data_IF_015300378304
#
_entry.id   IF_015300378304
#
_cell.length_a   1.000
_cell.length_b   1.000
_cell.length_c   1.000
_cell.angle_alpha   90.00
_cell.angle_beta   90.00
_cell.angle_gamma   90.00
#
_symmetry.space_group_name_H-M   'P 1'
#
loop_
_entity.id
_entity.type
_entity.pdbx_description
1 polymer ?
#
# COMPACT_ATOMS: atom_id res chain seq x y z
N UNK A 1 30.18 34.42 26.01
CA UNK A 1 28.57 33.96 26.54
C UNK A 1 28.05 34.06 25.30
N UNK A 2 27.98 35.04 24.72
CA UNK A 2 27.39 34.98 23.42
C UNK A 2 27.56 34.03 22.15
N UNK A 3 28.43 33.59 22.38
CA UNK A 3 28.83 31.98 21.22
C UNK A 3 28.15 30.83 21.70
N UNK A 4 27.59 30.63 23.15
CA UNK A 4 27.25 29.15 23.80
C UNK A 4 26.02 29.24 23.74
N UNK A 5 25.66 30.78 23.06
CA UNK A 5 24.52 30.62 23.18
C UNK A 5 23.53 30.42 21.68
N UNK A 6 24.62 30.46 20.65
CA UNK A 6 24.50 30.36 19.14
C UNK A 6 24.27 28.53 19.09
N UNK A 7 25.28 28.06 19.74
CA UNK A 7 26.07 26.66 19.80
C UNK A 7 24.64 25.56 20.43
N UNK A 8 23.96 26.19 21.32
CA UNK A 8 23.26 25.74 22.36
C UNK A 8 21.60 26.02 20.92
N UNK A 9 21.39 27.14 20.50
CA UNK A 9 20.66 26.99 19.40
C UNK A 9 20.91 26.00 18.13
N UNK A 10 21.88 26.10 17.78
CA UNK A 10 22.61 25.20 16.44
C UNK A 10 22.39 24.14 17.01
N UNK A 11 22.26 23.18 18.25
CA UNK A 11 22.05 21.76 18.81
C UNK A 11 20.69 21.20 18.92
N UNK A 12 20.26 22.75 19.68
CA UNK A 12 18.34 22.59 19.62
C UNK A 12 17.34 22.16 18.08
N UNK A 13 17.57 23.03 17.06
CA UNK A 13 17.35 22.93 15.86
C UNK A 13 18.15 21.25 15.11
N UNK A 14 18.91 21.02 15.37
CA UNK A 14 19.42 19.83 14.43
C UNK A 14 18.09 18.33 15.31
N UNK A 15 18.39 18.46 16.98
CA UNK A 15 17.30 17.46 17.20
C UNK A 15 16.18 17.22 17.31
N UNK A 16 15.38 18.21 16.72
CA UNK A 16 13.95 17.92 15.88
C UNK A 16 13.63 17.38 14.71
N UNK A 17 14.85 16.84 13.73
CA UNK A 17 14.70 15.89 12.96
C UNK A 17 14.57 14.60 12.52
N UNK A 18 15.07 14.07 13.99
CA UNK A 18 14.47 12.65 14.41
C UNK A 18 12.94 11.70 14.45
N UNK A 19 12.31 13.13 14.60
CA UNK A 19 10.68 12.38 15.35
C UNK A 19 9.77 12.49 14.49
N UNK A 20 9.77 12.98 13.06
CA UNK A 20 9.11 12.89 11.83
C UNK A 20 9.12 11.25 11.13
N UNK A 21 10.23 11.14 11.41
CA UNK A 21 10.76 9.65 10.83
C UNK A 21 10.55 8.58 11.41
N UNK A 22 10.10 8.19 12.51
CA UNK A 22 9.65 7.29 13.43
C UNK A 22 8.30 7.51 13.75
N UNK A 23 7.29 8.13 13.00
CA UNK A 23 6.04 8.26 13.13
C UNK A 23 5.59 7.45 11.50
N UNK A 24 6.19 8.03 10.65
CA UNK A 24 6.02 7.87 9.42
C UNK A 24 6.19 6.23 9.18
N UNK A 25 7.30 5.85 9.56
CA UNK A 25 7.76 4.16 10.01
C UNK A 25 6.59 3.34 10.49
N UNK A 26 5.83 3.80 11.62
CA UNK A 26 4.73 3.31 12.87
C UNK A 26 3.67 3.05 11.73
N UNK A 27 3.26 4.53 10.89
CA UNK A 27 2.65 4.43 10.09
C UNK A 27 2.64 3.23 9.21
N UNK A 28 3.65 3.11 8.23
CA UNK A 28 3.52 3.04 7.26
C UNK A 28 3.25 1.33 7.83
N UNK A 29 3.69 0.68 9.13
CA UNK A 29 3.39 -0.70 9.56
C UNK A 29 2.21 -0.99 10.19
N UNK A 30 1.50 0.13 10.63
CA UNK A 30 0.15 -0.01 10.55
C UNK A 30 -0.66 -0.23 9.62
N UNK A 31 -0.02 0.35 8.57
CA UNK A 31 -0.62 0.10 6.94
C UNK A 31 -0.51 -1.52 6.08
N UNK A 32 0.82 -1.55 6.49
CA UNK A 32 1.17 -3.18 6.29
C UNK A 32 0.19 -3.96 7.25
N UNK A 33 0.00 -3.70 8.95
CA UNK A 33 -0.47 -4.44 9.60
C UNK A 33 -2.24 -4.95 9.10
N UNK A 34 -2.75 -3.71 8.37
CA UNK A 34 -4.25 -3.99 7.97
C UNK A 34 -4.52 -4.48 6.36
N UNK A 35 -2.91 -4.41 6.20
CA UNK A 35 -3.15 -5.00 4.36
C UNK A 35 -2.96 -6.57 4.82
N UNK A 36 -2.54 -6.87 5.72
CA UNK A 36 -2.72 -8.45 6.29
C UNK A 36 -3.65 -8.51 6.73
N UNK A 37 -4.51 -8.07 7.60
CA UNK A 37 -5.64 -8.29 7.83
C UNK A 37 -6.88 -7.90 6.57
N UNK A 38 -6.63 -7.80 5.65
CA UNK A 38 -7.37 -7.42 4.34
C UNK A 38 -6.67 -8.93 3.20
N UNK A 39 -5.63 -8.98 3.44
CA UNK A 39 -5.60 -10.26 2.96
C UNK A 39 -5.72 -11.60 3.39
N UNK A 40 -6.09 -11.90 4.78
CA UNK A 40 -6.66 -12.98 5.26
C UNK A 40 -8.45 -12.66 5.13
N UNK A 41 -8.84 -11.68 5.31
CA UNK A 41 -10.24 -11.36 4.47
C UNK A 41 -10.72 -11.91 3.40
N UNK A 42 -9.52 -11.55 1.80
CA UNK A 42 -9.95 -12.04 0.92
C UNK A 42 -9.87 -13.28 1.09
N UNK A 43 -8.51 -14.09 1.88
CA UNK A 43 -8.34 -15.82 1.95
C UNK A 43 -9.86 -16.27 2.37
N UNK A 44 -10.52 -15.60 3.10
CA UNK A 44 -11.88 -16.36 4.29
C UNK A 44 -12.93 -15.88 3.05
N UNK A 45 -12.74 -15.17 2.07
CA UNK A 45 -14.39 -14.46 1.21
C UNK A 45 -13.70 -15.85 0.41
N UNK A 46 -12.76 -15.88 -0.79
CA UNK A 46 -12.75 -17.13 -1.46
C UNK A 46 -12.87 -18.33 -0.54
N UNK A 47 -12.59 -18.50 0.43
CA UNK A 47 -13.08 -20.02 1.05
C UNK A 47 -14.84 -19.95 1.43
N UNK A 48 -14.87 -18.75 1.72
CA UNK A 48 -16.76 -17.96 2.20
C UNK A 48 -17.56 -18.78 0.59
N UNK A 49 -17.11 -18.28 -0.41
CA UNK A 49 -17.44 -18.46 -1.84
C UNK A 49 -17.68 -20.18 -1.96
N UNK A 50 -16.42 -20.52 -1.96
CA UNK A 50 -16.75 -22.08 -1.79
C UNK A 50 -17.47 -22.62 -0.83
N UNK A 51 -17.58 -22.28 0.09
CA UNK A 51 -18.88 -22.69 0.90
C UNK A 51 -20.24 -22.14 0.48
N UNK A 52 -20.65 -20.84 -0.23
CA UNK A 52 -21.65 -20.78 -0.43
C UNK A 52 -22.25 -21.45 -1.72
N UNK A 53 -21.47 -21.50 -2.94
CA UNK A 53 -21.19 -22.63 -3.84
C UNK A 53 -21.81 -24.13 -3.59
N UNK A 54 -21.51 -24.83 -1.96
CA UNK A 54 -21.41 -26.33 -1.11
C UNK A 54 -22.69 -25.84 -0.74
N UNK A 55 -23.21 -24.95 -0.23
CA UNK A 55 -25.09 -25.05 0.82
C UNK A 55 -24.43 -24.66 2.35
N UNK A 56 -25.14 -23.77 2.72
CA UNK A 56 -25.34 -23.26 3.99
C UNK A 56 -24.73 -23.88 5.42
N UNK A 57 -24.92 -25.28 5.01
CA UNK A 57 -24.86 -25.66 6.22
C UNK A 57 -23.41 -25.99 6.93
N UNK A 58 -22.30 -25.45 6.32
CA UNK A 58 -20.65 -25.70 6.79
C UNK A 58 -20.48 -24.66 7.70
N UNK A 59 -21.45 -23.19 7.25
CA UNK A 59 -20.75 -21.93 8.08
C UNK A 59 -20.71 -22.12 9.73
N UNK A 60 -21.23 -23.46 10.32
CA UNK A 60 -20.70 -23.49 11.72
C UNK A 60 -19.94 -23.77 12.18
N UNK A 61 -18.79 -24.47 11.61
CA UNK A 61 -17.28 -25.09 11.60
C UNK A 61 -16.14 -23.82 11.78
N UNK A 62 -16.57 -22.61 11.56
CA UNK A 62 -15.29 -22.09 11.04
C UNK A 62 -15.16 -21.62 12.62
N UNK A 63 -14.59 -21.77 13.52
CA UNK A 63 -13.65 -21.84 14.38
C UNK A 63 -13.11 -20.35 14.82
N UNK A 64 -13.83 -19.14 16.22
CA UNK A 64 -13.52 -18.95 17.34
C UNK A 64 -11.94 -17.82 17.40
N UNK A 65 -11.02 -17.63 16.34
CA UNK A 65 -9.83 -17.10 17.00
C UNK A 65 -9.67 -15.89 16.20
N UNK A 66 -10.44 -15.38 15.24
CA UNK A 66 -10.33 -13.81 14.73
C UNK A 66 -11.57 -13.25 14.23
N UNK A 67 -12.85 -13.17 14.85
CA UNK A 67 -14.03 -12.95 14.22
C UNK A 67 -14.24 -11.80 14.22
N UNK A 68 -13.92 -10.91 14.84
CA UNK A 68 -14.28 -9.45 15.17
C UNK A 68 -14.38 -8.34 13.78
N UNK A 69 -13.44 -8.47 13.13
CA UNK A 69 -13.15 -7.56 12.15
C UNK A 69 -13.55 -8.40 11.04
N UNK A 70 -13.77 -9.62 10.76
CA UNK A 70 -14.37 -10.46 9.49
C UNK A 70 -15.36 -10.66 9.46
N UNK A 71 -15.89 -10.80 10.45
CA UNK A 71 -17.27 -10.62 11.01
C UNK A 71 -18.31 -9.43 10.25
N UNK A 72 -17.98 -8.11 10.73
CA UNK A 72 -18.06 -6.59 10.50
C UNK A 72 -18.31 -6.40 8.89
N UNK A 73 -17.29 -7.04 8.31
CA UNK A 73 -17.34 -7.17 6.28
C UNK A 73 -17.93 -8.05 6.04
N UNK A 74 -17.93 -9.49 6.42
CA UNK A 74 -18.46 -10.38 6.11
C UNK A 74 -20.06 -9.94 6.55
N UNK A 75 -20.41 -9.63 7.62
CA UNK A 75 -22.20 -9.48 7.87
C UNK A 75 -22.59 -8.31 7.11
N UNK A 76 -21.65 -7.03 6.90
CA UNK A 76 -21.94 -5.98 5.94
C UNK A 76 -21.73 -6.80 4.05
N UNK A 77 -21.53 -7.26 3.86
CA UNK A 77 -20.99 -8.44 2.61
C UNK A 77 -22.51 -8.87 2.05
N UNK A 78 -22.56 -10.09 3.72
CA UNK A 78 -24.26 -10.84 3.79
C UNK A 78 -25.34 -10.03 3.53
N UNK A 79 -25.30 -9.14 3.90
CA UNK A 79 -26.71 -7.82 3.91
C UNK A 79 -26.73 -7.38 2.37
N UNK A 80 -25.68 -7.14 1.82
CA UNK A 80 -25.97 -6.55 0.15
C UNK A 80 -26.71 -7.51 -0.20
N UNK A 81 -27.07 -7.48 -1.91
CA UNK A 81 -27.25 -8.08 -2.49
C UNK A 81 -26.63 -9.16 -3.06
N UNK A 82 -27.39 -10.25 -3.67
CA UNK A 82 -26.45 -10.83 -4.27
C UNK A 82 -25.64 -10.69 -5.64
N UNK A 83 -26.19 -9.52 -5.98
CA UNK A 83 -25.59 -8.84 -7.24
C UNK A 83 -24.34 -8.48 -6.75
N UNK A 84 -24.23 -7.31 -5.81
CA UNK A 84 -23.28 -6.98 -4.91
C UNK A 84 -21.53 -7.63 -4.66
N UNK A 85 -22.42 -8.78 -3.50
CA UNK A 85 -21.75 -9.61 -3.14
C UNK A 85 -20.98 -10.41 -4.13
N UNK A 86 -21.22 -10.91 -5.49
CA UNK A 86 -20.79 -11.24 -6.32
C UNK A 86 -20.05 -10.31 -7.56
N UNK A 87 -19.78 -9.25 -7.01
CA UNK A 87 -19.07 -8.32 -8.00
C UNK A 87 -17.26 -8.58 -8.13
N UNK A 88 -17.30 -8.90 -8.78
CA UNK A 88 -15.74 -9.44 -9.59
C UNK A 88 -14.48 -8.54 -8.94
N UNK A 89 -15.27 -7.19 -9.43
CA UNK A 89 -14.12 -6.22 -9.17
C UNK A 89 -13.78 -6.05 -7.45
N UNK A 90 -14.78 -6.09 -6.53
CA UNK A 90 -14.54 -5.97 -5.40
C UNK A 90 -13.28 -6.89 -4.67
N UNK A 91 -13.10 -8.26 -5.69
CA UNK A 91 -11.79 -8.92 -5.03
C UNK A 91 -10.28 -8.27 -5.78
N UNK A 92 -10.96 -8.05 -6.74
CA UNK A 92 -9.86 -6.99 -7.85
C UNK A 92 -9.38 -6.26 -7.40
N UNK A 93 -10.21 -5.41 -6.72
CA UNK A 93 -9.54 -4.05 -5.93
C UNK A 93 -8.35 -4.06 -4.76
N UNK A 94 -8.80 -5.75 -4.14
CA UNK A 94 -8.29 -6.39 -2.75
C UNK A 94 -6.60 -6.34 -3.43
N UNK A 95 -6.62 -7.33 -4.79
CA UNK A 95 -5.69 -7.85 -5.30
C UNK A 95 -4.61 -6.46 -5.61
N UNK A 96 -4.97 -5.41 -6.08
CA UNK A 96 -4.42 -4.47 -6.50
C UNK A 96 -3.67 -3.78 -5.40
N UNK A 97 -4.61 -3.43 -4.35
CA UNK A 97 -3.78 -3.26 -3.17
C UNK A 97 -2.49 -3.97 -2.64
N UNK A 98 -2.77 -5.30 -2.99
CA UNK A 98 -1.20 -6.40 -2.64
C UNK A 98 -0.65 -5.96 -3.27
N UNK A 99 -0.55 -6.45 -4.81
CA UNK A 99 0.14 -5.85 -5.60
C UNK A 99 0.75 -4.53 -5.59
N UNK A 100 0.16 -3.53 -5.15
CA UNK A 100 0.61 -2.20 -5.09
C UNK A 100 2.25 -2.13 -3.85
N UNK A 101 1.86 -2.96 -2.83
CA UNK A 101 2.08 -2.85 -1.81
C UNK A 101 3.92 -3.80 -2.19
N UNK A 102 2.74 -5.49 -2.75
CA UNK A 102 4.11 -6.22 -2.80
C UNK A 102 5.47 -5.32 -3.78
N UNK A 103 5.04 -4.49 -5.53
CA UNK A 103 5.80 -4.02 -6.07
C UNK A 103 6.72 -2.92 -5.22
N UNK A 104 5.97 -2.20 -4.77
CA UNK A 104 6.71 -1.00 -3.56
C UNK A 104 8.00 -1.46 -2.94
N UNK A 105 7.17 -2.61 -2.14
CA UNK A 105 8.76 -2.93 -1.44
C UNK A 105 9.93 -4.00 -1.88
N UNK A 106 9.28 -4.31 -2.87
CA UNK A 106 10.60 -4.92 -3.89
C UNK A 106 11.12 -4.00 -4.49
N UNK A 107 10.82 -2.97 -5.02
CA UNK A 107 11.55 -1.81 -5.99
C UNK A 107 12.23 -1.08 -5.22
N UNK A 108 11.50 -0.54 -3.94
CA UNK A 108 12.04 -0.14 -2.96
C UNK A 108 13.42 -0.35 -2.22
N UNK A 109 13.51 -1.76 -2.21
CA UNK A 109 14.81 -2.47 -1.38
C UNK A 109 15.48 -2.60 -2.50
N UNK A 110 15.65 -2.66 -4.15
CA UNK A 110 16.27 -2.91 -4.71
C UNK A 110 16.97 -1.34 -4.92
N UNK A 111 16.16 -0.11 -4.99
CA UNK A 111 16.68 1.22 -4.80
C UNK A 111 17.89 1.07 -4.01
N UNK A 112 17.45 0.48 -2.67
CA UNK A 112 18.14 0.82 -1.64
C UNK A 112 19.44 0.18 -1.94
N UNK A 113 19.60 -1.17 -2.01
CA UNK A 113 20.69 -1.79 -2.29
C UNK A 113 21.93 -1.03 -3.10
N UNK A 114 20.87 -1.04 -4.23
CA UNK A 114 21.63 -0.14 -5.36
C UNK A 114 22.50 0.68 -4.72
N UNK A 115 22.48 1.45 -3.77
CA UNK A 115 23.34 2.64 -3.24
C UNK A 115 23.84 3.93 -4.91
N UNK A 116 22.94 4.18 -5.44
CA UNK A 116 23.38 4.91 -6.24
C UNK A 116 22.80 6.26 -5.96
N UNK A 117 21.42 6.37 -5.27
CA UNK A 117 20.69 7.66 -4.53
C UNK A 117 20.82 8.23 -3.93
N UNK A 118 21.16 9.60 -3.09
CA UNK A 118 21.16 10.30 -1.92
C UNK A 118 20.25 9.97 -0.90
N UNK A 119 20.59 10.16 0.43
CA UNK A 119 19.45 9.84 1.34
C UNK A 119 18.31 11.09 0.89
N UNK A 120 18.37 12.36 0.42
CA UNK A 120 17.03 13.28 -0.08
C UNK A 120 16.43 12.45 -1.26
N UNK A 121 16.86 11.64 -1.99
CA UNK A 121 16.26 11.33 -3.08
C UNK A 121 15.48 10.27 -2.51
N UNK A 122 15.97 9.09 -1.94
CA UNK A 122 15.48 8.03 -1.51
C UNK A 122 14.02 8.48 -0.68
N UNK A 123 14.38 9.43 0.52
CA UNK A 123 13.42 9.84 1.00
C UNK A 123 11.90 10.71 -0.09
N UNK A 124 12.48 11.00 -1.19
CA UNK A 124 11.37 11.46 -2.45
C UNK A 124 10.95 10.27 -2.53
N UNK A 125 11.72 9.20 -2.95
CA UNK A 125 11.14 8.04 -3.62
C UNK A 125 10.31 7.27 -2.44
N UNK A 126 10.67 7.34 -0.95
CA UNK A 126 9.79 6.72 -0.55
C UNK A 126 8.33 7.86 0.50
N UNK A 127 8.60 8.83 0.20
CA UNK A 127 7.25 10.19 0.50
C UNK A 127 6.36 9.46 -0.61
N UNK A 128 6.63 9.29 -1.93
CA UNK A 128 5.82 8.98 -3.17
C UNK A 128 5.05 7.70 -2.97
N UNK A 129 5.69 6.55 -2.75
CA UNK A 129 5.20 5.60 -2.32
C UNK A 129 4.02 5.10 -1.25
N UNK A 130 4.48 6.32 0.13
CA UNK A 130 3.91 6.53 0.83
C UNK A 130 2.54 7.43 0.91
N UNK A 131 2.51 8.39 -0.40
CA UNK A 131 0.92 8.81 -0.88
C UNK A 131 0.65 7.70 -1.59
N UNK A 132 0.37 7.03 -2.22
CA UNK A 132 0.20 6.13 -2.88
C UNK A 132 -0.52 5.36 -2.16
N UNK A 133 0.22 4.82 -1.33
CA UNK A 133 -0.04 3.71 -0.02
C UNK A 133 -1.70 4.33 0.24
N UNK A 134 -1.14 5.58 1.15
CA UNK A 134 -2.47 6.45 1.69
C UNK A 134 -3.32 6.73 1.12
N UNK A 135 -3.36 6.75 0.03
CA UNK A 135 -4.72 6.86 -1.31
C UNK A 135 -5.09 5.87 -1.14
N UNK A 136 -4.65 4.21 -1.59
CA UNK A 136 -5.08 3.05 -1.81
C UNK A 136 -6.04 2.86 -0.63
N UNK A 137 -5.25 2.69 0.78
CA UNK A 137 -6.10 2.66 1.81
C UNK A 137 -7.10 3.64 2.01
N UNK A 138 -7.60 4.83 1.47
CA UNK A 138 -8.43 5.52 1.57
C UNK A 138 -9.52 4.56 0.93
N UNK A 139 -9.12 4.03 -0.80
CA UNK A 139 -10.09 3.36 -1.45
C UNK A 139 -10.60 2.11 -0.79
N UNK A 140 -10.23 1.22 -0.16
CA UNK A 140 -10.00 0.16 0.68
C UNK A 140 -11.09 0.66 1.92
N UNK A 141 -11.23 1.46 2.84
CA UNK A 141 -11.77 2.40 3.63
C UNK A 141 -13.66 2.56 2.90
N UNK A 142 -13.40 3.21 1.65
CA UNK A 142 -14.60 3.57 1.23
C UNK A 142 -15.48 2.44 0.51
N UNK A 143 -14.64 1.21 0.01
CA UNK A 143 -15.45 -0.19 -0.63
C UNK A 143 -15.91 -0.37 0.81
N UNK A 144 -14.91 -0.47 1.84
CA UNK A 144 -15.76 -1.29 2.90
C UNK A 144 -17.17 -0.63 3.36
N UNK A 145 -17.19 0.44 3.21
CA UNK A 145 -18.44 1.68 3.79
C UNK A 145 -19.63 0.71 2.56
N UNK A 146 -18.68 1.17 1.10
CA UNK A 146 -19.93 0.66 -0.24
C UNK A 146 -20.63 -0.67 -0.19
N UNK A 147 -19.77 -1.42 0.23
CA UNK A 147 -20.02 -3.22 0.46
C UNK A 147 -20.91 -3.73 2.17
N UNK A 148 -20.98 -2.03 3.09
CA UNK A 148 -21.53 -2.53 4.46
C UNK A 148 -23.00 -2.25 4.32
N UNK A 149 -23.95 -3.17 4.85
CA UNK A 149 -25.36 -2.81 4.78
C UNK A 149 -25.45 -1.36 6.02
N UNK A 150 -26.48 -0.75 5.49
CA UNK A 150 -27.03 0.23 6.92
C UNK A 150 -25.94 1.15 6.97
N UNK A 151 -24.87 1.37 6.76
CA UNK A 151 -24.15 2.28 6.40
C UNK A 151 -24.50 3.54 5.35
N UNK A 152 -25.03 2.74 4.53
CA UNK A 152 -25.40 3.94 3.15
C UNK A 152 -26.90 3.56 2.86
N UNK A 153 -27.37 4.19 2.80
CA UNK A 153 -28.90 4.57 1.64
C UNK A 153 -28.75 4.36 0.39
N UNK A 154 -28.06 3.63 -0.14
CA UNK A 154 -27.25 3.14 -1.59
C UNK A 154 -28.49 2.01 -2.06
N UNK A 155 -28.48 2.34 -3.37
CA UNK A 155 -29.45 1.10 -4.35
C UNK A 155 -28.26 0.17 -4.56
N UNK A 156 -28.48 -0.92 -5.51
CA UNK A 156 -27.78 -1.91 -5.89
C UNK A 156 -26.68 -1.37 -6.81
N UNK A 157 -27.27 -0.48 -8.18
CA UNK A 157 -26.73 0.23 -8.95
C UNK A 157 -25.74 1.00 -8.37
N UNK A 158 -25.97 2.03 -7.07
CA UNK A 158 -25.39 3.33 -7.13
C UNK A 158 -23.86 2.67 -6.46
N UNK A 159 -24.19 1.48 -5.48
CA UNK A 159 -23.06 0.65 -5.01
C UNK A 159 -21.99 0.03 -6.29
N UNK A 160 -22.67 -0.90 -7.52
CA UNK A 160 -21.56 -1.27 -7.95
C UNK A 160 -21.48 -0.21 -8.71
N UNK A 161 -21.81 1.47 -9.15
CA UNK A 161 -20.78 2.18 -9.56
C UNK A 161 -20.06 2.60 -8.90
N UNK A 162 -19.87 3.05 -7.44
CA UNK A 162 -19.26 3.41 -6.39
C UNK A 162 -18.19 2.14 -6.52
N UNK A 163 -18.46 1.24 -6.60
CA UNK A 163 -17.14 0.15 -6.67
C UNK A 163 -16.48 -0.13 -8.14
N UNK A 164 -16.86 0.35 -8.86
CA UNK A 164 -16.69 0.87 -10.54
C UNK A 164 -15.63 1.83 -10.68
N UNK A 165 -15.67 2.83 -9.89
CA UNK A 165 -15.02 4.01 -9.62
C UNK A 165 -14.13 3.48 -9.02
N UNK A 166 -14.02 3.31 -7.74
CA UNK A 166 -12.93 2.69 -6.89
C UNK A 166 -11.92 1.29 -7.43
N UNK A 167 -12.48 0.92 -7.89
CA UNK A 167 -12.03 -0.27 -9.11
C UNK A 167 -10.94 0.60 -9.99
N UNK A 168 -11.61 1.47 -10.88
CA UNK A 168 -10.53 2.25 -11.61
C UNK A 168 -9.65 2.88 -10.89
N UNK A 169 -10.07 4.02 -9.78
CA UNK A 169 -8.74 4.76 -9.23
C UNK A 169 -7.66 3.35 -8.68
N UNK A 170 -8.18 2.62 -8.28
CA UNK A 170 -6.92 1.24 -7.82
C UNK A 170 -6.24 0.89 -8.77
N UNK A 171 -6.74 0.66 -10.32
CA UNK A 171 -5.83 0.33 -11.21
C UNK A 171 -4.95 1.44 -11.83
N UNK A 172 -5.48 2.69 -11.20
CA UNK A 172 -4.48 3.77 -12.05
C UNK A 172 -3.35 4.02 -10.98
N UNK A 173 -3.59 3.66 -9.72
CA UNK A 173 -2.47 3.84 -8.81
C UNK A 173 -1.62 2.47 -9.05
N UNK A 174 -2.16 1.49 -8.92
CA UNK A 174 -0.82 0.02 -9.58
C UNK A 174 -0.43 0.30 -10.82
N UNK A 175 -1.11 1.26 -11.69
CA UNK A 175 -0.53 1.47 -13.29
C UNK A 175 1.13 2.69 -12.69
N UNK A 176 0.45 3.77 -11.66
CA UNK A 176 1.39 4.77 -10.99
C UNK A 176 2.81 4.11 -10.33
N UNK A 177 2.64 2.81 -9.68
CA UNK A 177 3.50 2.14 -9.19
C UNK A 177 4.21 1.56 -10.21
N UNK A 178 4.15 0.95 -11.18
CA UNK A 178 4.60 -0.03 -12.55
C UNK A 178 5.64 1.18 -13.04
N UNK A 179 5.05 2.08 -13.36
CA UNK A 179 5.50 3.20 -14.08
C UNK A 179 6.70 3.93 -13.66
N UNK A 180 6.12 4.30 -12.10
CA UNK A 180 7.42 4.62 -11.15
C UNK A 180 8.77 3.97 -10.84
N UNK A 181 8.38 2.40 -10.65
CA UNK A 181 9.72 1.59 -10.92
C UNK A 181 10.35 1.44 -12.03
N UNK A 182 9.50 1.31 -12.98
CA UNK A 182 10.34 1.20 -14.06
C UNK A 182 11.40 2.24 -14.24
N UNK A 183 11.11 4.07 -14.17
CA UNK A 183 11.10 4.72 -14.83
C UNK A 183 12.73 5.00 -13.35
N UNK A 184 12.38 4.78 -12.08
CA UNK A 184 13.44 5.28 -11.52
C UNK A 184 14.30 3.68 -11.41
N UNK A 185 14.04 2.27 -11.94
CA UNK A 185 15.35 1.50 -12.21
C UNK A 185 15.75 2.15 -13.06
N UNK A 186 15.56 2.35 -14.06
CA UNK A 186 16.09 3.14 -15.08
C UNK A 186 16.99 4.19 -14.59
N UNK A 187 16.71 4.95 -14.14
CA UNK A 187 17.77 5.94 -13.48
C UNK A 187 18.94 5.47 -12.92
N UNK A 188 18.40 4.45 -12.08
CA UNK A 188 19.71 3.37 -11.32
C UNK A 188 20.43 2.78 -12.37
N UNK A 189 19.88 2.23 -13.44
CA UNK A 189 20.88 1.55 -14.62
C UNK A 189 21.99 2.70 -15.41
N UNK A 190 21.40 3.82 -15.63
CA UNK A 190 22.16 5.27 -16.24
C UNK A 190 23.28 5.22 -14.87
N UNK A 191 22.74 5.56 -13.57
CA UNK A 191 24.02 6.64 -12.81
C UNK A 191 24.79 5.13 -12.75
N UNK A 192 24.42 3.49 -12.80
CA UNK A 192 25.70 2.87 -12.51
C UNK A 192 26.40 2.67 -13.80
N UNK A 193 26.24 2.60 -15.22
CA UNK A 193 26.88 2.86 -16.01
C UNK A 193 27.33 4.04 -15.75
N UNK A 194 27.44 5.17 -15.71
CA UNK A 194 28.43 6.54 -15.36
C UNK A 194 29.43 6.33 -14.67
N UNK A 195 28.88 5.88 -13.40
CA UNK A 195 29.66 5.42 -12.04
C UNK A 195 31.23 4.66 -13.10
N UNK A 196 30.53 3.45 -14.07
CA UNK A 196 31.30 2.64 -14.12
C UNK A 196 32.44 3.19 -15.54
N UNK A 197 32.03 4.19 -16.64
CA UNK A 197 32.56 4.72 -17.25
C UNK A 197 33.59 5.90 -16.61
N UNK A 198 33.04 6.86 -15.51
CA UNK A 198 34.11 7.52 -14.32
C UNK A 198 35.63 6.79 -13.95
N UNK A 199 34.88 5.41 -13.58
CA UNK A 199 36.29 4.74 -12.82
C UNK A 199 37.21 4.46 -13.88
N UNK A 200 36.63 3.59 -15.16
CA UNK A 200 37.29 3.05 -16.42
C UNK A 200 38.25 4.46 -16.81
N UNK A 201 38.09 5.38 -16.98
CA UNK A 201 38.41 6.73 -17.18
C UNK A 201 39.99 6.53 -16.34
N UNK A 202 39.26 6.91 -15.07
CA UNK A 202 40.40 7.66 -14.13
C UNK A 202 41.22 6.21 -13.88
N UNK A 203 41.36 4.82 -14.22
CA UNK A 203 41.83 4.00 -14.13
C UNK A 203 43.27 4.09 -15.46
N UNK A 204 42.30 4.77 -16.53
CA UNK A 204 43.50 4.64 -17.39
C UNK A 204 44.61 6.22 -17.77
N UNK A 205 44.22 7.07 -16.81
CA UNK A 205 44.88 8.21 -16.49
C UNK A 205 46.00 8.29 -15.35
N UNK A 206 45.68 6.88 -14.69
CA UNK A 206 46.59 6.66 -13.72
C UNK A 206 47.79 5.88 -13.40
N UNK A 207 48.13 5.66 -15.44
CA UNK A 207 48.88 4.86 -15.36
C UNK A 207 49.85 5.91 -16.43
#
# INVERSE_FOLDING_TARGET
MKTIYILIFFLVTFATKGYCQEQEIAQLLLNVEKLTQFKRILSDMKDGYKILEGGYNTVKDISEGNFNIHKQFLDGLMQVSPTVRKYRKVSMIIEYQIKIIKEYKTAFAQFKQANIFRTGELTTIETTYTNVINQSLRNLDELTIVISSGKLRMSDDERINAIDRIFEEMEDKLMFVRHFNKETALTVLQRQKEKTEIKNLQNLYKK
#
